data_IF_872993043333
#
_entry.id   IF_872993043333
#
_cell.length_a   1.000
_cell.length_b   1.000
_cell.length_c   1.000
_cell.angle_alpha   90.00
_cell.angle_beta   90.00
_cell.angle_gamma   90.00
#
_symmetry.space_group_name_H-M   'P 1'
#
loop_
_entity.id
_entity.type
_entity.pdbx_description
1 polymer ?
#
# COMPACT_ATOMS: atom_id res chain seq x y z
N UNK A 1 66.70 44.74 20.01
CA UNK A 1 65.72 43.52 20.48
C UNK A 1 64.76 43.76 19.06
N UNK A 2 64.84 43.08 18.58
CA UNK A 2 63.48 42.75 17.11
C UNK A 2 62.81 41.69 17.83
N UNK A 3 61.86 41.73 17.49
CA UNK A 3 60.44 40.75 18.06
C UNK A 3 60.24 40.48 16.38
N UNK A 4 60.37 39.22 16.02
CA UNK A 4 59.73 38.57 14.89
C UNK A 4 58.27 38.32 15.06
N UNK A 5 56.98 38.64 15.02
CA UNK A 5 55.87 38.52 14.28
C UNK A 5 55.79 37.09 13.40
N UNK A 6 55.27 36.18 13.86
CA UNK A 6 55.07 35.03 12.93
C UNK A 6 53.55 34.96 12.71
N UNK A 7 53.19 35.60 11.49
CA UNK A 7 51.11 35.40 11.15
C UNK A 7 51.15 33.71 10.64
N UNK A 8 50.55 33.03 11.68
CA UNK A 8 50.24 31.67 10.81
C UNK A 8 48.93 32.14 10.26
N UNK A 9 48.48 31.74 8.45
CA UNK A 9 47.96 31.43 8.43
C UNK A 9 47.26 30.23 8.08
N UNK A 10 45.96 30.38 9.17
CA UNK A 10 44.84 28.89 8.88
C UNK A 10 43.94 28.80 7.69
N UNK A 11 44.17 27.80 6.88
CA UNK A 11 43.61 27.48 5.78
C UNK A 11 42.41 27.02 6.13
N UNK A 12 41.47 27.62 5.87
CA UNK A 12 40.62 26.75 5.79
C UNK A 12 39.76 25.72 4.84
N UNK A 13 40.45 24.69 5.29
CA UNK A 13 39.71 23.63 3.89
C UNK A 13 38.25 23.68 4.17
N UNK A 14 37.17 24.12 3.25
CA UNK A 14 35.98 23.76 3.04
C UNK A 14 36.56 22.63 2.17
N UNK A 15 35.74 21.51 2.93
CA UNK A 15 35.58 19.77 1.90
C UNK A 15 34.30 20.41 1.37
N UNK A 16 34.92 20.58 0.18
CA UNK A 16 33.28 20.00 -0.61
C UNK A 16 32.94 18.52 -0.66
N UNK A 17 31.91 18.02 0.32
CA UNK A 17 31.87 16.87 0.13
C UNK A 17 30.70 16.80 -0.91
N UNK A 18 31.32 15.68 -2.12
CA UNK A 18 30.87 15.05 -2.85
C UNK A 18 29.82 14.47 -2.74
N UNK A 19 28.49 15.41 -2.94
CA UNK A 19 27.09 14.70 -3.35
C UNK A 19 27.89 13.25 -3.85
N UNK A 20 27.57 12.09 -3.05
CA UNK A 20 28.14 10.95 -4.01
C UNK A 20 26.67 10.50 -4.33
N UNK A 21 26.67 10.66 -6.75
CA UNK A 21 25.68 10.46 -7.29
C UNK A 21 25.02 9.13 -6.75
N UNK A 22 23.54 8.88 -6.29
CA UNK A 22 23.05 7.66 -6.15
C UNK A 22 23.11 6.85 -8.05
N UNK A 23 23.73 5.47 -7.89
CA UNK A 23 23.94 5.36 -8.96
C UNK A 23 22.70 4.08 -9.18
N UNK A 24 22.16 3.59 -7.93
CA UNK A 24 20.83 3.01 -7.94
C UNK A 24 19.59 2.79 -6.94
N UNK A 25 18.27 2.82 -7.38
CA UNK A 25 17.19 3.11 -7.03
C UNK A 25 16.55 1.49 -6.40
N UNK A 26 16.46 1.71 -5.21
CA UNK A 26 15.84 0.44 -4.96
C UNK A 26 14.35 0.37 -4.78
N UNK A 27 13.37 -0.50 -5.30
CA UNK A 27 12.12 -0.55 -5.43
C UNK A 27 11.43 -1.18 -4.80
N UNK A 28 10.89 -0.95 -3.92
CA UNK A 28 9.90 -1.87 -3.03
C UNK A 28 8.79 -2.46 -3.55
N UNK A 29 8.02 -3.35 -3.10
CA UNK A 29 6.96 -4.19 -3.77
C UNK A 29 6.34 -4.86 -2.45
N UNK A 30 5.16 -4.39 -2.17
CA UNK A 30 4.89 -5.21 -1.00
C UNK A 30 4.23 -6.38 -1.63
N UNK A 31 3.85 -7.43 -0.44
CA UNK A 31 3.89 -8.66 -0.78
C UNK A 31 2.46 -9.31 -0.98
N UNK A 32 1.83 -8.68 -2.25
CA UNK A 32 0.24 -8.76 -2.47
C UNK A 32 0.39 -11.23 -2.77
N UNK A 33 1.58 -11.16 -3.40
CA UNK A 33 1.27 -12.33 -3.65
C UNK A 33 2.76 -12.93 -3.80
N UNK A 34 3.03 -14.05 -4.28
CA UNK A 34 4.44 -14.69 -4.27
C UNK A 34 5.38 -14.01 -4.76
N UNK A 35 6.27 -14.46 -4.36
CA UNK A 35 7.83 -12.99 -5.28
C UNK A 35 7.98 -13.58 -6.49
N UNK A 36 8.05 -14.60 -7.17
CA UNK A 36 8.19 -14.46 -8.37
C UNK A 36 7.30 -14.14 -9.27
N UNK A 37 5.80 -13.86 -9.00
CA UNK A 37 4.75 -13.92 -9.38
C UNK A 37 4.89 -12.08 -9.74
N UNK A 38 5.35 -11.40 -8.25
CA UNK A 38 5.81 -10.05 -8.27
C UNK A 38 7.18 -9.51 -9.22
N UNK A 39 7.72 -10.54 -9.48
CA UNK A 39 9.14 -10.18 -9.86
C UNK A 39 8.81 -10.32 -11.52
N UNK A 40 7.83 -11.32 -11.72
CA UNK A 40 7.65 -11.65 -13.46
C UNK A 40 6.64 -10.48 -13.93
N UNK A 41 6.03 -9.68 -12.94
CA UNK A 41 4.91 -8.90 -13.23
C UNK A 41 5.43 -6.98 -13.35
N UNK A 42 6.41 -7.23 -12.45
CA UNK A 42 7.32 -5.62 -11.96
C UNK A 42 8.61 -5.37 -13.01
N UNK A 43 9.16 -6.32 -13.47
CA UNK A 43 10.75 -6.33 -14.12
C UNK A 43 10.67 -5.44 -15.36
N UNK A 44 9.67 -5.31 -16.27
CA UNK A 44 8.95 -4.57 -17.47
C UNK A 44 9.35 -3.11 -17.29
N UNK A 45 8.47 -2.93 -15.97
CA UNK A 45 8.26 -1.47 -16.01
C UNK A 45 9.65 -1.13 -15.09
N UNK A 46 10.12 -1.56 -14.23
CA UNK A 46 11.56 -1.47 -13.54
C UNK A 46 12.79 -1.40 -14.81
N UNK A 47 12.83 -2.00 -15.48
CA UNK A 47 13.83 -1.92 -16.80
C UNK A 47 13.63 -0.41 -17.55
N UNK A 48 11.88 -0.29 -17.80
CA UNK A 48 12.07 0.89 -18.75
C UNK A 48 11.89 2.36 -17.28
N UNK A 49 11.84 1.94 -16.31
CA UNK A 49 12.31 3.20 -15.41
C UNK A 49 13.53 3.35 -15.12
N UNK A 50 14.66 2.17 -14.93
CA UNK A 50 16.04 2.21 -15.24
C UNK A 50 16.58 3.15 -16.19
N UNK A 51 16.34 2.72 -17.41
CA UNK A 51 16.15 3.66 -18.51
C UNK A 51 15.96 5.16 -18.38
N UNK A 52 15.01 5.03 -18.27
CA UNK A 52 14.24 6.98 -18.04
C UNK A 52 15.49 7.35 -17.27
N UNK A 53 15.59 6.78 -15.68
CA UNK A 53 16.12 7.63 -14.71
C UNK A 53 17.57 7.88 -15.32
N UNK A 54 17.95 6.68 -16.15
CA UNK A 54 19.87 7.01 -16.28
C UNK A 54 20.32 6.30 -14.90
N UNK A 55 19.69 5.24 -14.41
CA UNK A 55 19.68 4.80 -12.82
C UNK A 55 19.72 3.17 -13.06
N UNK A 56 20.78 2.52 -12.34
CA UNK A 56 19.79 0.89 -11.99
C UNK A 56 18.85 1.35 -11.18
N UNK A 57 17.48 0.68 -11.02
CA UNK A 57 16.41 0.31 -10.66
C UNK A 57 16.28 -1.07 -10.29
N UNK A 58 16.36 -1.67 -9.08
CA UNK A 58 16.34 -2.84 -8.64
C UNK A 58 15.01 -2.90 -7.50
N UNK A 59 14.13 -4.26 -8.30
CA UNK A 59 13.23 -4.80 -6.91
C UNK A 59 13.63 -5.07 -5.36
N UNK A 60 13.18 -4.57 -4.47
CA UNK A 60 12.98 -4.93 -3.24
C UNK A 60 12.03 -5.58 -2.80
N UNK A 61 11.71 -7.45 -2.23
CA UNK A 61 11.17 -7.84 -1.64
C UNK A 61 11.22 -8.28 -0.45
N UNK A 62 9.98 -8.44 0.12
CA UNK A 62 10.36 -9.21 1.39
C UNK A 62 8.79 -9.84 1.63
N UNK A 63 9.15 -10.66 3.00
CA UNK A 63 8.17 -11.65 3.55
C UNK A 63 6.62 -11.45 3.64
N UNK A 64 6.65 -9.79 4.16
CA UNK A 64 5.79 -9.45 4.34
C UNK A 64 5.10 -7.88 4.09
N UNK A 65 4.35 -6.95 4.02
CA UNK A 65 4.84 -5.61 4.14
C UNK A 65 5.21 -4.62 5.20
N UNK A 66 5.14 -5.16 6.24
CA UNK A 66 6.31 -4.74 7.28
C UNK A 66 8.26 -4.88 7.19
N UNK A 67 8.49 -5.40 6.02
CA UNK A 67 10.04 -5.93 5.44
C UNK A 67 9.91 -4.67 4.78
N UNK A 68 9.34 -4.17 3.99
CA UNK A 68 9.23 -3.38 2.56
C UNK A 68 9.04 -2.10 3.47
N UNK A 69 8.02 -1.65 4.45
CA UNK A 69 8.47 -0.62 5.42
C UNK A 69 9.78 -0.15 5.96
N UNK A 70 9.93 -0.91 6.78
CA UNK A 70 11.40 -1.27 7.53
C UNK A 70 12.50 -0.90 6.57
N UNK A 71 12.38 -1.93 5.27
CA UNK A 71 13.13 -1.65 4.28
C UNK A 71 13.46 0.03 3.96
N UNK A 72 12.37 0.63 4.05
CA UNK A 72 11.96 2.50 3.44
C UNK A 72 13.38 2.67 5.07
N UNK A 73 12.58 2.49 6.13
CA UNK A 73 12.73 3.65 6.98
C UNK A 73 14.75 3.20 7.40
N UNK A 74 15.54 2.10 6.92
CA UNK A 74 16.49 1.85 6.82
C UNK A 74 16.91 2.26 5.74
N UNK A 75 16.56 3.29 4.68
CA UNK A 75 17.36 3.40 3.34
C UNK A 75 17.41 2.25 2.57
N UNK A 76 17.12 0.92 2.38
CA UNK A 76 17.35 -0.27 1.85
C UNK A 76 16.27 0.01 0.54
N UNK A 77 15.28 0.68 0.78
CA UNK A 77 14.03 1.03 -0.79
C UNK A 77 14.20 2.38 -0.35
N UNK A 78 13.98 3.27 -1.66
CA UNK A 78 14.01 4.50 -1.91
C UNK A 78 12.91 5.10 -2.81
N UNK A 79 12.17 4.00 -3.40
CA UNK A 79 10.87 4.32 -3.55
C UNK A 79 10.08 2.99 -3.41
N UNK A 80 8.61 3.08 -3.14
CA UNK A 80 7.26 1.86 -3.26
C UNK A 80 6.51 1.93 -3.40
N UNK A 81 5.49 0.96 -4.27
CA UNK A 81 3.94 0.22 -3.95
C UNK A 81 4.00 0.31 -2.95
N UNK A 82 3.11 0.98 -2.16
CA UNK A 82 2.17 0.53 -0.80
C UNK A 82 0.67 0.43 -1.13
N UNK A 83 -0.12 -0.33 -0.62
CA UNK A 83 -1.51 0.19 -0.14
C UNK A 83 -1.35 0.97 0.76
N UNK A 84 -2.84 2.00 1.18
CA UNK A 84 -2.99 3.40 2.02
C UNK A 84 -2.69 2.88 3.41
N UNK A 85 -2.76 1.86 3.68
CA UNK A 85 -2.43 1.38 5.21
C UNK A 85 -0.88 1.36 5.24
N UNK A 86 -0.28 0.20 4.82
CA UNK A 86 1.63 0.51 4.79
C UNK A 86 1.61 1.52 4.25
N UNK A 87 1.18 2.71 3.45
CA UNK A 87 1.55 4.30 3.35
C UNK A 87 1.69 4.75 4.19
N UNK A 88 0.56 4.74 5.37
CA UNK A 88 0.74 5.64 6.34
C UNK A 88 1.80 5.41 7.30
N UNK A 89 2.21 4.00 7.32
CA UNK A 89 3.57 3.65 8.24
C UNK A 89 4.50 4.09 7.81
N UNK A 90 4.81 4.15 6.51
CA UNK A 90 6.04 4.50 5.59
C UNK A 90 6.05 6.08 5.77
N UNK A 91 4.90 6.41 5.94
CA UNK A 91 4.99 8.04 6.34
C UNK A 91 5.07 8.42 7.42
N UNK A 92 5.11 7.84 8.49
CA UNK A 92 5.13 8.33 9.76
C UNK A 92 6.44 7.64 10.74
N UNK A 93 6.68 6.96 9.71
CA UNK A 93 7.97 6.11 10.79
C UNK A 93 9.11 5.93 9.89
N UNK A 94 8.62 5.67 8.49
CA UNK A 94 10.14 5.61 7.27
C UNK A 94 10.25 6.90 7.14
N UNK A 95 9.68 8.26 7.06
CA UNK A 95 10.57 9.10 6.52
C UNK A 95 9.83 9.17 4.62
N UNK A 96 8.73 8.04 4.56
CA UNK A 96 7.98 8.11 3.27
C UNK A 96 7.37 9.52 2.99
N UNK A 97 7.09 9.58 1.58
CA UNK A 97 6.15 10.88 1.00
C UNK A 97 5.66 10.30 -0.44
N UNK A 98 3.96 10.38 0.13
CA UNK A 98 3.21 10.19 -1.38
C UNK A 98 3.39 10.78 -2.36
N UNK A 99 4.02 10.45 -3.53
CA UNK A 99 4.25 11.51 -4.52
C UNK A 99 2.89 10.94 -6.10
N UNK A 100 3.19 9.70 -6.18
CA UNK A 100 1.89 9.34 -7.06
C UNK A 100 0.74 8.58 -6.74
N UNK A 101 -0.02 8.30 -7.42
CA UNK A 101 -1.34 6.98 -6.91
C UNK A 101 -1.74 6.11 -8.30
N UNK A 102 -1.53 4.89 -8.12
CA UNK A 102 -2.14 3.80 -9.15
C UNK A 102 -4.03 4.61 -9.57
N UNK A 103 -3.84 4.33 -10.67
CA UNK A 103 -5.24 4.00 -11.36
C UNK A 103 -5.74 3.09 -12.24
N UNK A 104 -7.08 2.70 -12.73
CA UNK A 104 -7.03 1.46 -13.47
C UNK A 104 -7.27 1.81 -14.77
N UNK A 105 -7.11 0.82 -15.73
CA UNK A 105 -6.72 1.14 -16.63
C UNK A 105 -8.44 1.76 -17.97
N UNK A 106 -9.32 1.36 -17.01
CA UNK A 106 -10.54 1.93 -17.17
C UNK A 106 -10.43 3.32 -16.76
N UNK A 107 -9.78 4.17 -16.03
CA UNK A 107 -9.74 5.41 -15.13
C UNK A 107 -10.38 5.46 -13.91
N UNK A 108 -11.02 4.06 -13.43
CA UNK A 108 -11.35 4.19 -11.74
C UNK A 108 -10.47 4.25 -11.05
N UNK A 109 -10.28 5.10 -9.99
CA UNK A 109 -9.42 5.33 -8.95
C UNK A 109 -9.70 5.09 -7.55
N UNK A 110 -10.18 3.89 -7.34
CA UNK A 110 -10.37 2.69 -6.75
C UNK A 110 -10.71 1.43 -6.50
N UNK A 111 -10.91 0.46 -5.30
CA UNK A 111 -11.38 -0.88 -5.16
C UNK A 111 -11.68 -1.17 -3.97
N UNK A 112 -11.98 -2.56 -3.87
CA UNK A 112 -13.23 -2.84 -2.85
C UNK A 112 -12.38 -3.63 -2.25
N UNK A 113 -12.66 -4.10 -0.71
CA UNK A 113 -12.15 -4.97 -0.11
C UNK A 113 -13.28 -6.05 -0.03
N UNK A 114 -12.97 -7.32 0.22
CA UNK A 114 -13.66 -8.28 -0.03
C UNK A 114 -14.06 -9.29 1.03
N UNK A 115 -14.91 -9.76 1.54
CA UNK A 115 -14.83 -11.40 2.43
C UNK A 115 -15.38 -12.34 1.32
N UNK A 116 -14.37 -13.55 1.67
CA UNK A 116 -14.47 -14.42 0.33
C UNK A 116 -14.65 -15.87 0.97
N UNK A 117 -15.80 -16.53 0.11
CA UNK A 117 -15.81 -17.99 0.57
C UNK A 117 -15.41 -18.95 -0.34
N UNK A 118 -15.79 -20.27 0.03
CA UNK A 118 -15.73 -21.24 -1.25
C UNK A 118 -17.09 -21.13 -1.69
N UNK A 119 -17.59 -21.42 -3.08
CA UNK A 119 -18.47 -21.52 -4.02
C UNK A 119 -19.64 -21.87 -2.94
N UNK A 120 -19.32 -23.14 -2.65
CA UNK A 120 -19.96 -24.16 -2.28
C UNK A 120 -20.51 -24.44 -0.87
N UNK A 121 -19.58 -23.71 -0.37
CA UNK A 121 -19.38 -23.04 1.16
C UNK A 121 -21.17 -22.39 1.93
N UNK A 122 -21.58 -23.09 2.78
CA UNK A 122 -23.11 -22.85 3.70
C UNK A 122 -22.88 -21.09 4.03
N UNK A 123 -21.82 -20.44 3.93
CA UNK A 123 -21.72 -19.12 4.30
C UNK A 123 -22.29 -18.08 3.03
N UNK A 124 -22.71 -17.23 3.15
CA UNK A 124 -23.50 -16.37 2.09
C UNK A 124 -23.44 -14.79 2.16
N UNK A 125 -23.67 -14.54 3.23
CA UNK A 125 -23.38 -12.79 3.62
C UNK A 125 -22.70 -12.70 4.79
N UNK A 126 -22.93 -11.36 4.88
CA UNK A 126 -22.26 -10.81 6.40
C UNK A 126 -22.28 -11.06 7.61
N UNK A 127 -23.91 -11.57 7.56
CA UNK A 127 -24.82 -12.32 8.45
C UNK A 127 -24.42 -13.36 9.03
N UNK A 128 -24.42 -14.50 8.06
CA UNK A 128 -23.82 -15.59 8.26
C UNK A 128 -22.39 -15.44 9.11
N UNK A 129 -21.52 -14.69 8.71
CA UNK A 129 -20.24 -14.75 9.67
C UNK A 129 -20.41 -13.90 10.72
N UNK A 130 -21.03 -13.13 11.15
CA UNK A 130 -21.51 -12.69 12.46
C UNK A 130 -22.52 -13.05 13.10
N UNK A 131 -22.72 -14.31 12.92
CA UNK A 131 -23.44 -15.41 13.86
C UNK A 131 -22.06 -15.20 15.26
N UNK A 132 -21.17 -15.62 14.74
CA UNK A 132 -20.00 -15.77 15.82
C UNK A 132 -20.02 -16.86 16.45
N UNK A 133 -20.42 -18.13 16.00
CA UNK A 133 -20.49 -19.38 17.22
C UNK A 133 -19.42 -20.10 17.25
N UNK A 134 -18.13 -19.23 16.42
CA UNK A 134 -16.48 -20.33 16.42
C UNK A 134 -16.52 -21.56 15.30
N UNK A 135 -17.72 -21.69 15.01
CA UNK A 135 -17.74 -23.11 13.59
C UNK A 135 -16.51 -22.71 12.73
N UNK A 136 -16.67 -21.92 12.27
CA UNK A 136 -16.00 -21.48 10.76
C UNK A 136 -14.20 -20.87 11.41
N UNK A 137 -13.21 -21.16 10.35
CA UNK A 137 -11.89 -21.03 10.13
C UNK A 137 -11.88 -19.32 9.44
N UNK A 138 -10.84 -18.30 9.56
CA UNK A 138 -10.75 -17.20 8.96
C UNK A 138 -9.43 -17.13 8.37
N UNK A 139 -9.39 -16.55 7.27
CA UNK A 139 -7.95 -16.34 6.49
C UNK A 139 -7.95 -14.10 6.93
N UNK A 140 -7.17 -14.02 8.00
CA UNK A 140 -7.02 -12.26 7.80
C UNK A 140 -6.08 -12.00 6.68
N UNK A 141 -5.71 -10.67 6.42
CA UNK A 141 -4.93 -10.34 5.65
C UNK A 141 -3.64 -9.84 6.80
N UNK A 142 -2.24 -9.17 5.73
CA UNK A 142 -1.71 -8.78 6.00
C UNK A 142 -2.08 -8.15 7.05
N UNK A 143 -1.19 -7.26 8.30
CA UNK A 143 -1.69 -6.62 9.62
C UNK A 143 -1.06 -4.91 9.09
N UNK A 144 -0.77 -4.65 8.03
CA UNK A 144 -0.46 -3.56 7.28
C UNK A 144 -1.14 -3.63 5.75
N UNK A 145 -2.05 -4.75 5.37
CA UNK A 145 -2.82 -4.40 4.43
C UNK A 145 -4.19 -3.12 4.59
N UNK A 146 -4.31 -2.80 3.53
CA UNK A 146 -5.34 -1.58 3.51
C UNK A 146 -6.45 -2.73 3.41
N UNK A 147 -7.04 -3.01 2.44
CA UNK A 147 -8.13 -4.18 2.00
C UNK A 147 -8.04 -5.32 2.71
N UNK A 148 -6.76 -6.06 3.10
CA UNK A 148 -6.96 -7.06 3.95
C UNK A 148 -7.19 -6.97 5.41
N UNK A 149 -6.81 -5.71 5.72
CA UNK A 149 -6.77 -5.74 7.51
C UNK A 149 -7.64 -4.75 7.93
N UNK A 150 -7.17 -3.74 7.63
CA UNK A 150 -7.71 -2.11 7.68
C UNK A 150 -9.25 -2.01 7.74
N UNK A 151 -9.90 -1.99 6.27
CA UNK A 151 -11.04 -2.00 6.10
C UNK A 151 -12.06 -2.95 6.60
N UNK A 152 -11.80 -4.20 6.45
CA UNK A 152 -12.64 -5.33 7.19
C UNK A 152 -12.34 -5.04 8.58
N UNK A 153 -11.31 -4.57 9.31
CA UNK A 153 -11.32 -4.70 10.53
C UNK A 153 -12.08 -3.16 11.17
N UNK A 154 -12.17 -2.41 10.35
CA UNK A 154 -13.68 -1.03 10.92
C UNK A 154 -14.97 -1.91 10.37
N UNK A 155 -15.26 -1.82 9.17
CA UNK A 155 -16.69 -2.18 8.61
C UNK A 155 -17.04 -3.68 9.09
N UNK A 156 -16.49 -4.31 9.21
CA UNK A 156 -17.33 -5.85 9.62
C UNK A 156 -16.83 -5.94 10.68
N UNK A 157 -15.57 -5.80 11.94
CA UNK A 157 -15.71 -5.74 13.13
C UNK A 157 -15.87 -4.98 13.96
N UNK A 158 -15.15 -3.33 13.98
CA UNK A 158 -15.48 -2.86 14.76
C UNK A 158 -16.50 -2.42 14.72
N UNK A 159 -17.40 -1.76 13.60
CA UNK A 159 -18.74 -1.30 13.86
C UNK A 159 -19.93 -2.38 14.24
N UNK A 160 -19.46 -3.92 14.30
CA UNK A 160 -20.23 -4.82 14.76
C UNK A 160 -20.37 -5.20 16.36
N UNK A 161 -18.97 -4.61 16.94
CA UNK A 161 -18.58 -4.71 18.47
C UNK A 161 -18.09 -5.81 18.41
N UNK A 162 -17.39 -6.57 17.30
CA UNK A 162 -16.87 -8.08 17.25
C UNK A 162 -15.19 -8.00 17.05
N UNK A 163 -14.45 -9.03 17.02
CA UNK A 163 -13.09 -8.88 16.72
C UNK A 163 -13.11 -10.67 15.60
N UNK A 164 -12.16 -10.86 14.77
CA UNK A 164 -12.48 -12.00 14.46
C UNK A 164 -11.56 -13.26 15.35
N UNK A 165 -11.41 -12.77 16.49
CA UNK A 165 -10.95 -14.16 17.57
C UNK A 165 -12.36 -14.06 18.09
N UNK A 166 -13.29 -13.42 18.06
CA UNK A 166 -15.05 -13.51 18.88
C UNK A 166 -15.80 -14.39 17.88
N UNK A 167 -15.35 -14.54 16.19
CA UNK A 167 -16.26 -15.46 15.43
C UNK A 167 -15.75 -16.40 15.06
N UNK A 168 -14.44 -16.53 14.93
CA UNK A 168 -14.01 -17.66 14.47
C UNK A 168 -13.15 -18.66 15.48
N UNK A 169 -13.08 -19.98 15.23
CA UNK A 169 -12.43 -21.17 15.82
C UNK A 169 -11.10 -20.88 15.87
N UNK A 170 -10.62 -20.27 14.66
CA UNK A 170 -9.04 -20.28 14.02
C UNK A 170 -9.22 -19.06 13.00
N UNK A 171 -7.75 -17.45 13.28
CA UNK A 171 -7.62 -16.99 12.40
C UNK A 171 -6.43 -16.92 12.60
N UNK A 172 -6.02 -16.78 10.77
CA UNK A 172 -4.33 -16.71 10.32
C UNK A 172 -4.40 -15.55 9.29
N UNK A 173 -3.44 -15.15 9.52
CA UNK A 173 -2.87 -13.96 8.52
C UNK A 173 -2.37 -14.60 7.31
N UNK A 174 -2.37 -14.38 5.64
CA UNK A 174 -1.71 -14.21 4.45
C UNK A 174 -1.95 -13.20 4.13
N UNK A 175 -0.97 -13.13 3.02
CA UNK A 175 -1.21 -12.42 1.71
C UNK A 175 -2.93 -12.49 0.81
N UNK A 176 -3.06 -11.72 -0.14
CA UNK A 176 -3.78 -11.72 -1.10
C UNK A 176 -4.43 -13.06 -1.57
N UNK A 177 -3.07 -13.54 -2.23
CA UNK A 177 -2.95 -15.13 -2.92
C UNK A 177 -3.43 -16.10 -2.24
N UNK A 178 -2.26 -16.24 -0.84
CA UNK A 178 -2.74 -17.24 -0.12
C UNK A 178 -3.85 -16.92 0.78
N UNK A 179 -4.99 -16.50 0.82
CA UNK A 179 -6.24 -16.14 1.87
C UNK A 179 -7.01 -16.79 0.12
N UNK A 180 -7.07 -16.30 -0.71
CA UNK A 180 -7.59 -16.66 -2.31
C UNK A 180 -7.15 -17.90 -2.18
N UNK A 181 -6.22 -18.35 -2.80
CA UNK A 181 -6.14 -20.03 -2.84
C UNK A 181 -6.24 -20.78 -1.44
N UNK A 182 -6.08 -20.49 -0.07
CA UNK A 182 -6.93 -21.16 0.84
C UNK A 182 -8.34 -21.59 1.22
N UNK A 183 -9.14 -19.93 0.44
CA UNK A 183 -10.42 -20.39 0.35
C UNK A 183 -11.25 -21.16 -0.95
N UNK A 184 -10.43 -20.61 -1.87
CA UNK A 184 -10.49 -22.02 -3.23
C UNK A 184 -10.29 -23.41 -2.89
N UNK A 185 -9.75 -24.05 -2.32
CA UNK A 185 -9.53 -25.25 -2.00
C UNK A 185 -10.00 -25.62 -0.30
N UNK A 186 -10.64 -24.83 -0.34
CA UNK A 186 -11.49 -25.04 1.19
C UNK A 186 -10.87 -25.26 2.72
N UNK A 187 -9.30 -24.67 2.59
CA UNK A 187 -8.57 -24.82 3.78
C UNK A 187 -8.79 -23.81 4.77
N UNK A 188 -9.49 -22.64 4.24
CA UNK A 188 -10.16 -21.49 5.22
C UNK A 188 -11.30 -21.79 4.75
N UNK A 189 -12.71 -21.22 5.94
CA UNK A 189 -14.08 -21.15 5.40
C UNK A 189 -14.35 -19.37 4.63
N UNK A 190 -13.94 -18.61 5.64
CA UNK A 190 -13.59 -17.13 4.75
C UNK A 190 -12.19 -16.48 5.65
N UNK A 191 -12.32 -15.48 4.07
CA UNK A 191 -11.01 -15.12 4.46
C UNK A 191 -11.47 -13.28 3.68
N UNK A 192 -10.36 -12.43 4.19
CA UNK A 192 -10.02 -10.80 3.32
C UNK A 192 -9.34 -11.15 2.02
N UNK A 193 -10.21 -10.35 1.30
CA UNK A 193 -9.31 -9.94 -0.20
C UNK A 193 -9.82 -8.90 -0.51
N UNK A 194 -9.40 -8.59 -1.84
CA UNK A 194 -10.12 -7.52 -2.64
C UNK A 194 -10.20 -7.57 -4.08
N UNK A 195 -11.33 -6.80 -4.83
CA UNK A 195 -11.55 -7.02 -6.41
C UNK A 195 -10.75 -6.77 -7.12
N UNK A 196 -9.81 -6.21 -6.93
CA UNK A 196 -8.32 -7.00 -7.91
C UNK A 196 -7.59 -8.21 -8.07
N UNK A 197 -7.49 -8.59 -6.85
CA UNK A 197 -6.81 -9.30 -6.61
C UNK A 197 -7.79 -10.56 -7.13
N UNK A 198 -9.06 -11.02 -6.91
CA UNK A 198 -9.90 -11.71 -7.17
C UNK A 198 -10.31 -11.88 -8.61
N UNK A 199 -10.53 -10.55 -8.97
CA UNK A 199 -11.31 -10.32 -10.19
C UNK A 199 -10.50 -10.26 -11.94
N UNK A 200 -9.54 -9.17 -10.74
CA UNK A 200 -8.64 -9.40 -12.23
C UNK A 200 -7.27 -9.77 -12.42
N UNK A 201 -6.49 -10.17 -10.84
CA UNK A 201 -5.58 -11.25 -11.22
C UNK A 201 -5.92 -12.88 -10.59
N UNK A 202 -6.34 -12.93 -10.14
CA UNK A 202 -6.69 -14.60 -10.14
C UNK A 202 -7.29 -14.90 -10.96
N UNK A 203 -8.38 -14.11 -11.44
CA UNK A 203 -9.30 -14.91 -12.58
C UNK A 203 -8.22 -15.01 -13.44
N UNK A 204 -6.66 -14.51 -13.96
CA UNK A 204 -5.66 -14.28 -14.86
C UNK A 204 -5.04 -15.71 -14.82
N UNK A 205 -4.55 -15.75 -13.69
CA UNK A 205 -3.48 -16.25 -13.18
C UNK A 205 -3.87 -17.90 -12.94
N UNK A 206 -5.14 -17.93 -12.13
CA UNK A 206 -5.43 -19.53 -11.88
C UNK A 206 -7.11 -19.03 -12.23
N UNK A 207 -7.73 -19.13 -13.30
CA UNK A 207 -9.03 -19.29 -13.14
C UNK A 207 -9.70 -20.34 -12.84
N UNK A 208 -9.73 -21.40 -12.17
CA UNK A 208 -10.08 -22.75 -11.74
C UNK A 208 -10.13 -21.88 -10.28
N UNK A 209 -9.23 -21.68 -9.59
CA UNK A 209 -8.96 -21.04 -8.43
C UNK A 209 -9.92 -20.15 -8.20
N UNK A 210 -10.31 -19.26 -9.07
CA UNK A 210 -11.28 -17.77 -9.06
C UNK A 210 -12.60 -17.94 -9.15
N UNK A 211 -13.06 -19.59 -9.63
CA UNK A 211 -14.26 -20.06 -10.49
C UNK A 211 -14.63 -20.44 -8.99
N UNK A 212 -13.90 -21.06 -7.87
CA UNK A 212 -14.52 -21.65 -6.62
C UNK A 212 -14.62 -20.75 -5.56
N UNK A 213 -14.33 -19.37 -5.78
CA UNK A 213 -14.37 -18.25 -4.65
C UNK A 213 -15.71 -18.01 -5.29
N UNK A 214 -16.49 -17.24 -4.09
CA UNK A 214 -18.00 -16.20 -3.76
C UNK A 214 -17.36 -15.44 -2.94
N UNK A 215 -18.16 -13.92 -3.97
CA UNK A 215 -18.36 -12.82 -2.87
C UNK A 215 -19.30 -12.88 -1.35
N UNK A 216 -18.69 -12.71 -0.36
CA UNK A 216 -20.10 -12.43 0.66
C UNK A 216 -20.01 -11.27 1.51
N UNK A 217 -19.31 -10.44 0.83
CA UNK A 217 -18.91 -8.88 1.68
C UNK A 217 -18.22 -7.81 0.65
N UNK A 218 -18.71 -6.88 0.98
CA UNK A 218 -18.01 -5.45 -0.36
C UNK A 218 -17.67 -4.69 0.58
N UNK A 219 -16.60 -3.80 0.50
CA UNK A 219 -16.66 -2.47 1.66
C UNK A 219 -17.20 -1.67 0.54
N UNK A 220 -17.49 -0.11 0.76
CA UNK A 220 -17.30 1.03 -0.24
C UNK A 220 -16.35 1.30 -0.51
N UNK A 221 -16.22 2.32 -1.80
CA UNK A 221 -14.64 2.40 -2.43
C UNK A 221 -13.43 2.47 -1.23
N UNK A 222 -12.27 2.02 -2.14
CA UNK A 222 -10.80 2.42 -1.48
C UNK A 222 -10.56 2.92 -2.58
N UNK A 223 -9.63 4.24 -1.80
CA UNK A 223 -8.95 5.25 -2.82
C UNK A 223 -7.70 4.07 -3.53
N UNK A 224 -7.05 3.89 -4.70
CA UNK A 224 -6.29 3.33 -5.63
C UNK A 224 -4.71 3.59 -4.26
N UNK A 225 -4.18 2.45 -4.81
CA UNK A 225 -2.89 2.45 -3.80
C UNK A 225 -1.44 3.89 -4.48
N UNK A 226 -0.97 4.44 -3.25
CA UNK A 226 0.16 5.20 -3.51
C UNK A 226 1.28 4.74 -3.93
N UNK A 227 2.08 5.44 -4.38
CA UNK A 227 3.17 5.21 -4.26
C UNK A 227 3.91 6.31 -4.10
N UNK A 228 5.22 6.07 -3.20
CA UNK A 228 5.93 6.45 -1.97
C UNK A 228 7.32 6.33 -2.11
N UNK A 229 7.69 7.32 -2.29
CA UNK A 229 9.34 7.78 -2.22
C UNK A 229 9.85 8.03 -0.51
N UNK A 230 11.21 8.01 -0.58
CA UNK A 230 12.07 8.31 0.74
C UNK A 230 12.14 10.37 0.65
N UNK A 231 11.46 10.97 1.97
CA UNK A 231 11.68 12.88 1.46
C UNK A 231 12.90 12.78 1.69
N UNK A 232 14.19 12.05 1.97
CA UNK A 232 15.79 13.05 1.80
C UNK A 232 16.26 11.84 0.46
N UNK A 233 15.66 11.62 -0.40
CA UNK A 233 16.25 11.36 -1.75
C UNK A 233 16.54 12.92 -2.42
N UNK A 234 17.74 12.84 -3.38
CA UNK A 234 18.31 13.90 -4.25
C UNK A 234 16.85 14.95 -4.77
N UNK A 235 16.47 15.74 -4.90
CA UNK A 235 15.79 16.44 -5.49
C UNK A 235 15.63 16.11 -7.02
N UNK A 236 16.70 16.24 -7.59
CA UNK A 236 16.73 15.66 -8.80
C UNK A 236 16.29 14.15 -9.09
N UNK A 237 16.30 13.42 -8.67
CA UNK A 237 16.18 12.58 -8.44
C UNK A 237 14.61 11.98 -8.38
N UNK A 238 13.92 12.99 -7.51
CA UNK A 238 11.91 13.05 -7.09
C UNK A 238 11.69 13.33 -8.34
N UNK A 239 12.12 14.49 -9.21
CA UNK A 239 11.82 15.34 -10.38
C UNK A 239 11.75 14.07 -11.36
N UNK A 240 12.99 13.16 -12.11
CA UNK A 240 13.16 12.49 -12.97
C UNK A 240 12.02 11.42 -12.44
N UNK A 241 12.08 10.83 -11.79
CA UNK A 241 11.17 9.66 -11.32
C UNK A 241 9.66 10.13 -11.41
N UNK A 242 9.13 11.47 -10.55
CA UNK A 242 7.89 11.70 -10.86
C UNK A 242 7.49 12.32 -12.31
N UNK A 243 8.25 12.45 -12.90
CA UNK A 243 7.91 12.82 -14.76
C UNK A 243 7.93 11.67 -15.00
N UNK A 244 8.78 10.38 -14.93
CA UNK A 244 8.94 9.35 -15.60
C UNK A 244 7.40 8.66 -15.21
N UNK A 245 6.76 8.68 -14.06
CA UNK A 245 5.52 7.80 -13.79
C UNK A 245 4.45 8.66 -14.54
N UNK A 246 4.27 9.97 -14.44
CA UNK A 246 3.69 11.03 -14.71
C UNK A 246 3.11 11.09 -16.34
N UNK A 247 4.41 10.95 -17.04
CA UNK A 247 4.07 10.27 -18.39
C UNK A 247 4.46 9.00 -19.00
N UNK A 248 4.33 8.06 -18.38
CA UNK A 248 4.51 6.24 -18.48
C UNK A 248 3.18 5.99 -19.17
N UNK A 249 3.08 5.49 -20.23
CA UNK A 249 1.89 5.12 -20.91
C UNK A 249 1.25 6.27 -21.25
N UNK A 250 1.41 7.72 -21.44
CA UNK A 250 0.93 8.90 -22.42
C UNK A 250 1.22 9.50 -23.28
N UNK A 251 2.65 9.78 -22.84
CA UNK A 251 3.57 10.38 -24.15
C UNK A 251 4.53 9.43 -24.83
N UNK A 252 4.42 10.02 -25.77
CA UNK A 252 4.97 9.44 -27.07
C UNK A 252 4.71 9.00 -28.46
N UNK A 253 5.31 8.42 -29.72
CA UNK A 253 4.90 7.40 -30.63
C UNK A 253 3.90 6.34 -30.15
N UNK A 254 2.79 6.30 -30.75
CA UNK A 254 1.98 5.15 -30.90
C UNK A 254 2.33 3.80 -30.27
N UNK A 255 3.68 3.40 -30.72
CA UNK A 255 3.72 2.07 -30.29
C UNK A 255 4.48 1.72 -29.26
N UNK A 256 5.28 2.83 -28.41
CA UNK A 256 5.65 2.98 -27.23
C UNK A 256 4.61 3.27 -26.13
N UNK A 257 3.15 4.17 -26.61
CA UNK A 257 2.68 4.41 -25.32
C UNK A 257 1.46 2.83 -25.65
N UNK A 258 1.24 2.13 -26.50
CA UNK A 258 1.15 0.71 -26.60
C UNK A 258 1.18 0.09 -25.50
N UNK A 259 2.46 -0.16 -25.86
CA UNK A 259 3.81 -0.90 -25.20
C UNK A 259 3.88 -0.61 -23.47
N UNK A 260 3.76 0.53 -23.05
CA UNK A 260 3.76 0.91 -21.49
C UNK A 260 2.06 0.86 -20.75
N UNK A 261 1.53 0.91 -21.82
CA UNK A 261 0.05 0.65 -21.07
C UNK A 261 -0.33 -1.20 -21.36
N UNK A 262 0.56 -1.60 -22.19
CA UNK A 262 0.29 -3.27 -22.07
C UNK A 262 1.24 -3.51 -20.59
N UNK A 263 2.81 -3.28 -20.11
CA UNK A 263 3.16 -3.31 -19.18
C UNK A 263 2.54 -2.82 -17.78
N UNK A 264 1.50 -1.83 -18.08
CA UNK A 264 0.31 -1.45 -16.39
C UNK A 264 -0.56 -2.31 -16.78
N UNK A 265 -1.15 -2.90 -17.32
CA UNK A 265 -2.06 -3.45 -17.87
C UNK A 265 -1.61 -5.02 -17.12
N UNK A 266 -0.73 -5.37 -16.90
CA UNK A 266 0.23 -6.49 -16.21
C UNK A 266 0.55 -6.10 -14.87
N UNK A 267 0.73 -5.02 -14.17
CA UNK A 267 1.19 -4.74 -12.82
C UNK A 267 -0.23 -4.96 -12.29
N UNK A 268 0.31 -5.67 -10.60
CA UNK A 268 -0.90 -5.73 -10.13
C UNK A 268 -1.98 -6.27 -10.99
N UNK A 269 -3.08 -5.40 -10.85
CA UNK A 269 -4.33 -5.64 -11.05
C UNK A 269 -4.91 -5.07 -12.46
N UNK A 270 -4.21 -4.64 -13.18
CA UNK A 270 -4.46 -3.81 -14.83
C UNK A 270 -4.58 -2.42 -14.52
N UNK A 271 -3.13 -1.56 -14.62
CA UNK A 271 -2.93 -0.52 -13.76
C UNK A 271 -2.95 0.53 -14.88
N UNK A 272 -3.87 1.70 -15.24
CA UNK A 272 -3.21 2.84 -16.16
C UNK A 272 -2.16 3.36 -15.76
N UNK A 273 -1.98 4.71 -16.59
CA UNK A 273 -1.56 5.73 -16.29
C UNK A 273 -1.41 6.71 -14.79
N UNK A 274 -0.59 6.44 -14.07
CA UNK A 274 -0.43 6.67 -12.99
C UNK A 274 -1.24 8.46 -12.65
N UNK A 275 -1.20 8.87 -11.86
CA UNK A 275 -1.95 9.95 -11.34
C UNK A 275 -0.85 11.08 -10.46
N UNK A 276 -1.15 12.14 -10.05
CA UNK A 276 0.10 12.93 -9.14
C UNK A 276 -0.77 12.53 -7.87
N UNK A 277 -0.22 12.62 -7.04
CA UNK A 277 -0.76 12.65 -5.43
C UNK A 277 0.32 13.33 -4.22
N UNK A 278 -0.62 13.23 -2.70
CA UNK A 278 0.16 13.79 -2.20
C UNK A 278 -0.22 12.53 -0.74
N UNK A 279 0.25 13.13 0.40
CA UNK A 279 -0.26 12.27 1.74
C UNK A 279 -1.93 12.48 2.16
N UNK A 280 -1.95 13.71 0.85
CA UNK A 280 -3.61 14.01 1.32
C UNK A 280 -4.56 12.71 1.12
N UNK A 281 -4.21 11.95 -0.12
CA UNK A 281 -4.80 10.83 -0.54
C UNK A 281 -4.91 9.82 0.84
N UNK A 282 -4.39 9.53 1.69
CA UNK A 282 -4.22 8.58 3.12
C UNK A 282 -5.08 9.39 4.21
N UNK A 283 -6.18 10.54 4.17
CA UNK A 283 -7.08 11.14 5.09
C UNK A 283 -7.90 10.59 5.24
N UNK A 284 -8.60 9.39 4.16
CA UNK A 284 -9.91 8.42 4.57
C UNK A 284 -9.12 7.40 5.62
N UNK A 285 -8.41 6.75 4.96
CA UNK A 285 -8.26 5.47 5.87
C UNK A 285 -7.21 5.74 7.54
N UNK A 286 -6.60 7.26 7.13
CA UNK A 286 -6.47 7.56 8.36
C UNK A 286 -7.91 7.77 9.76
N UNK A 287 -8.65 7.97 9.27
CA UNK A 287 -9.80 9.11 9.97
C UNK A 287 -10.43 6.82 10.39
N UNK A 288 -10.85 5.95 9.39
CA UNK A 288 -10.97 4.50 9.43
C UNK A 288 -9.92 3.99 10.61
N UNK A 289 -8.30 4.46 10.53
CA UNK A 289 -7.26 3.51 11.81
C UNK A 289 -8.02 4.34 13.15
N UNK A 290 -8.27 5.84 13.57
CA UNK A 290 -8.31 6.46 13.94
C UNK A 290 -9.95 6.18 15.03
N UNK A 291 -11.02 5.96 14.13
CA UNK A 291 -12.24 5.15 14.61
C UNK A 291 -11.95 3.95 14.80
N UNK A 292 -11.44 2.97 14.41
CA UNK A 292 -10.83 1.61 15.18
C UNK A 292 -9.96 1.96 16.32
N UNK A 293 -9.39 2.95 16.36
CA UNK A 293 -8.35 3.22 17.71
C UNK A 293 -9.83 3.83 18.85
N UNK A 294 -10.61 4.18 18.72
CA UNK A 294 -11.54 5.10 19.64
C UNK A 294 -12.39 3.62 20.07
N UNK A 295 -12.81 2.59 19.35
CA UNK A 295 -13.93 1.82 19.36
C UNK A 295 -13.22 0.68 20.13
N UNK A 296 -11.90 0.53 20.05
CA UNK A 296 -10.77 -0.30 20.87
C UNK A 296 -10.60 0.12 22.47
N UNK A 297 -10.73 1.34 22.20
CA UNK A 297 -10.27 2.27 23.90
C UNK A 297 -11.54 2.22 24.29
N UNK A 298 -12.78 2.32 23.87
CA UNK A 298 -13.69 2.22 24.42
C UNK A 298 -14.13 1.25 25.42
N UNK A 299 -13.92 -0.04 24.40
CA UNK A 299 -13.98 -1.86 24.58
C UNK A 299 -13.19 -1.61 25.99
N UNK A 300 -11.98 -1.06 25.98
CA UNK A 300 -10.99 -1.22 27.23
C UNK A 300 -11.16 -0.45 28.49
N UNK A 301 -12.37 0.44 28.32
CA UNK A 301 -12.53 1.63 29.08
C UNK A 301 -11.72 2.42 29.68
N UNK A 302 -10.41 2.76 28.43
CA UNK A 302 -8.98 3.58 28.17
C UNK A 302 -9.45 4.96 27.81
N UNK A 303 -10.61 5.88 28.74
CA UNK A 303 -10.88 7.13 28.47
C UNK A 303 -9.59 7.93 27.67
N UNK A 304 -8.34 7.87 28.11
CA UNK A 304 -7.45 8.91 27.79
C UNK A 304 -7.16 8.28 26.24
N UNK A 305 -6.73 6.92 25.65
CA UNK A 305 -6.64 6.55 24.40
C UNK A 305 -8.35 7.27 23.77
N UNK A 306 -9.62 6.96 24.24
CA UNK A 306 -11.15 7.51 23.80
C UNK A 306 -10.38 9.16 23.29
N UNK A 307 -10.26 9.95 24.34
CA UNK A 307 -9.76 11.17 23.66
C UNK A 307 -8.72 11.34 22.97
N UNK A 308 -7.93 10.77 23.26
CA UNK A 308 -6.36 10.69 22.13
C UNK A 308 -7.03 10.55 20.67
N UNK A 309 -7.56 9.60 20.39
CA UNK A 309 -8.52 9.28 19.61
C UNK A 309 -9.37 9.98 18.52
N UNK A 310 -9.98 10.94 19.75
CA UNK A 310 -11.34 12.14 19.04
C UNK A 310 -10.64 12.97 18.82
N UNK A 311 -9.27 13.62 19.59
CA UNK A 311 -8.68 14.60 18.89
C UNK A 311 -7.77 14.54 17.29
N UNK A 312 -7.23 12.75 17.68
CA UNK A 312 -6.63 12.85 16.21
C UNK A 312 -8.28 12.73 14.94
N UNK A 313 -9.56 12.06 15.38
CA UNK A 313 -10.71 12.52 14.32
C UNK A 313 -10.93 13.91 14.10
N UNK A 314 -11.12 14.92 15.00
CA UNK A 314 -11.00 16.00 14.76
C UNK A 314 -9.95 16.92 13.72
N UNK A 315 -8.51 16.70 13.98
CA UNK A 315 -8.03 17.14 13.15
C UNK A 315 -7.79 16.32 11.42
N UNK A 316 -8.13 15.12 11.41
CA UNK A 316 -7.98 14.57 10.49
C UNK A 316 -9.55 15.07 9.25
N UNK A 317 -10.57 15.29 10.48
CA UNK A 317 -11.63 16.50 9.16
C UNK A 317 -11.28 17.66 9.34
N UNK A 318 -10.63 18.35 10.11
CA UNK A 318 -9.85 19.95 9.64
C UNK A 318 -8.93 19.70 8.67
N UNK A 319 -8.59 19.01 8.55
CA UNK A 319 -7.12 18.68 7.24
C UNK A 319 -8.20 18.16 6.13
N UNK A 320 -9.06 17.32 5.75
CA UNK A 320 -10.18 16.77 5.03
C UNK A 320 -11.34 17.95 4.47
N UNK A 321 -11.43 18.63 5.20
CA UNK A 321 -12.47 20.49 4.51
C UNK A 321 -11.35 21.29 4.20
N UNK A 322 -10.16 21.33 4.96
CA UNK A 322 -8.94 22.39 4.04
C UNK A 322 -8.98 21.60 2.88
N UNK A 323 -8.81 20.71 2.58
CA UNK A 323 -7.79 20.00 1.13
C UNK A 323 -9.62 20.21 0.31
N UNK A 324 -10.70 19.85 0.30
CA UNK A 324 -12.14 19.74 0.05
C UNK A 324 -12.53 20.85 -0.53
N UNK A 325 -12.06 22.45 0.18
CA UNK A 325 -12.00 23.32 -0.57
C UNK A 325 -11.11 23.83 -1.39
N UNK A 326 -9.85 23.59 -1.84
CA UNK A 326 -8.97 23.91 -2.33
C UNK A 326 -9.07 23.27 -3.59
N UNK A 327 -10.15 22.94 -4.24
CA UNK A 327 -10.56 22.31 -5.32
C UNK A 327 -9.39 21.80 -6.23
N UNK A 328 -9.01 20.31 -5.99
CA UNK A 328 -8.14 19.30 -6.42
C UNK A 328 -8.90 18.69 -7.75
#
# INVERSE_FOLDING_TARGET
MFRKLVLAAAAAVFGLGTAQAQDQINFGIISTESTSALEESFNPFLADMSKALGLTVKPFFASDYAGVIEGMRFKKVDVAWFGNKSAIQAVDRAGGEVFAQTIKDDGSRGYHSLLIAHKDSPVNSLEDVLKCDKSLTFGNGDPNSTSGFAIPGYYVWALNDQTPEDCFKRVTNSNHEGNALAVATAKVDVATNNTESIYARLAKTNPKAASNIKEIWRSPIIPSDPMVWRQDLPQETKEKMLFFFLQYGRFGDQEKVARERAILANLSDGWGPFLASSNAQLLDVRQIEAFKAKIKAERKGDEAAVKAAEQELANLKKMSDIIGKGGY
#
